data_IF_410087979427
#
_entry.id   IF_410087979427
#
_cell.length_a   1.000
_cell.length_b   1.000
_cell.length_c   1.000
_cell.angle_alpha   90.00
_cell.angle_beta   90.00
_cell.angle_gamma   90.00
#
_symmetry.space_group_name_H-M   'P 1'
#
loop_
_entity.id
_entity.type
_entity.pdbx_description
1 polymer ?
#
# COMPACT_ATOMS: atom_id res chain seq x y z
N UNK A 1 39.25 3.11 56.50
CA UNK A 1 38.46 1.94 55.95
C UNK A 1 36.71 3.13 55.50
N UNK A 2 36.89 2.83 54.36
CA UNK A 2 36.28 3.93 53.77
C UNK A 2 35.59 2.73 52.28
N UNK A 3 34.07 2.97 52.16
CA UNK A 3 32.93 2.35 51.24
C UNK A 3 33.23 3.01 50.12
N UNK A 4 32.63 2.68 49.06
CA UNK A 4 31.88 2.83 47.90
C UNK A 4 32.36 2.66 46.49
N UNK A 5 32.62 1.14 46.11
CA UNK A 5 31.91 1.21 44.83
C UNK A 5 30.90 1.07 44.80
N UNK A 6 30.31 2.12 43.59
CA UNK A 6 29.01 1.58 43.32
C UNK A 6 29.21 3.12 42.09
N UNK A 7 28.71 2.69 40.53
CA UNK A 7 28.09 3.81 39.81
C UNK A 7 29.10 4.78 38.90
N UNK A 8 29.24 4.19 38.49
CA UNK A 8 30.01 5.02 36.92
C UNK A 8 29.93 4.73 36.04
N UNK A 9 28.44 4.21 35.49
CA UNK A 9 27.89 3.54 33.94
C UNK A 9 26.92 4.39 33.58
N UNK A 10 26.58 5.67 33.82
CA UNK A 10 25.75 6.66 33.52
C UNK A 10 26.48 7.48 32.22
N UNK A 11 27.66 7.48 31.48
CA UNK A 11 27.78 8.05 30.53
C UNK A 11 27.49 7.99 28.99
N UNK A 12 26.43 7.21 28.85
CA UNK A 12 26.06 6.96 27.40
C UNK A 12 24.18 7.21 27.06
N UNK A 13 24.19 8.36 27.43
CA UNK A 13 22.51 8.96 27.35
C UNK A 13 21.73 10.41 27.19
N UNK A 14 22.87 11.00 27.16
CA UNK A 14 23.08 12.45 26.59
C UNK A 14 23.19 12.80 25.29
N UNK A 15 23.14 11.81 23.70
CA UNK A 15 23.17 12.43 23.06
C UNK A 15 22.09 12.38 22.14
N UNK A 16 20.45 12.47 22.58
CA UNK A 16 19.31 11.60 22.22
C UNK A 16 18.93 13.07 21.72
N UNK A 17 19.07 14.64 21.91
CA UNK A 17 18.26 15.23 21.25
C UNK A 17 18.57 16.40 20.18
N UNK A 18 18.75 16.09 19.32
CA UNK A 18 19.23 16.48 18.03
C UNK A 18 18.20 16.26 16.84
N UNK A 19 17.19 15.55 16.92
CA UNK A 19 16.31 15.08 15.84
C UNK A 19 14.50 15.30 15.88
N UNK A 20 14.98 16.16 16.85
CA UNK A 20 13.55 16.80 16.59
C UNK A 20 13.63 18.33 15.55
N UNK A 21 12.65 18.76 14.93
CA UNK A 21 12.75 19.54 13.66
C UNK A 21 13.89 19.63 12.44
N UNK A 22 13.81 18.94 11.48
CA UNK A 22 14.11 19.38 10.20
C UNK A 22 12.41 18.75 9.71
N UNK A 23 12.18 19.88 9.07
CA UNK A 23 10.60 19.83 8.36
C UNK A 23 10.10 19.35 7.59
N UNK A 24 8.94 19.23 7.12
CA UNK A 24 8.04 18.79 6.13
C UNK A 24 9.15 18.19 5.01
N UNK A 25 10.20 17.82 4.64
CA UNK A 25 10.93 16.72 3.72
C UNK A 25 10.17 15.71 3.45
N UNK A 26 9.06 15.61 2.20
CA UNK A 26 8.74 14.66 1.59
C UNK A 26 10.20 13.23 1.05
N UNK A 27 10.20 13.14 2.23
CA UNK A 27 11.78 12.14 1.66
C UNK A 27 11.17 10.91 0.87
N UNK A 28 11.74 10.99 0.11
CA UNK A 28 10.93 9.79 -1.29
C UNK A 28 11.58 8.50 -0.27
N UNK A 29 10.71 8.18 -0.52
CA UNK A 29 10.46 6.09 -0.05
C UNK A 29 11.87 5.31 -0.42
N UNK A 30 12.53 4.57 0.27
CA UNK A 30 13.42 4.08 -0.27
C UNK A 30 13.04 2.98 -1.62
N UNK A 31 14.46 3.49 -2.32
CA UNK A 31 13.74 2.55 -3.79
C UNK A 31 13.50 1.01 -3.47
N UNK A 32 13.97 0.28 -2.96
CA UNK A 32 13.31 -0.70 -2.40
C UNK A 32 11.80 -1.44 -1.84
N UNK A 33 11.40 0.28 -1.59
CA UNK A 33 9.73 -0.24 -1.38
C UNK A 33 8.92 0.31 -2.80
N UNK A 34 9.47 0.85 -3.26
CA UNK A 34 8.89 1.17 -4.31
C UNK A 34 8.59 0.07 -5.79
N UNK A 35 7.14 -0.10 -5.83
CA UNK A 35 6.40 -1.24 -6.69
C UNK A 35 5.16 -1.96 -5.90
N UNK A 36 4.32 -2.52 -6.74
CA UNK A 36 3.00 -3.43 -6.05
C UNK A 36 3.72 -4.40 -5.71
N UNK A 37 3.10 -4.33 -4.19
CA UNK A 37 3.19 -5.77 -3.33
C UNK A 37 1.51 -6.27 -2.98
N UNK A 38 1.80 -7.25 -2.87
CA UNK A 38 0.36 -8.06 -2.28
C UNK A 38 0.81 -9.24 -0.94
N UNK A 39 0.26 -8.45 -0.23
CA UNK A 39 0.69 -9.67 1.03
C UNK A 39 0.08 -11.39 1.12
N UNK A 40 0.48 -11.79 1.97
CA UNK A 40 0.01 -13.36 2.04
C UNK A 40 -1.35 -13.26 2.57
N UNK A 41 -2.02 -12.30 2.97
CA UNK A 41 -3.21 -11.80 3.92
C UNK A 41 -4.60 -11.62 2.64
N UNK A 42 -4.09 -11.82 1.64
CA UNK A 42 -4.68 -10.32 0.38
C UNK A 42 -4.72 -9.21 -0.01
N UNK A 43 -4.20 -9.10 1.08
CA UNK A 43 -3.99 -6.79 1.12
C UNK A 43 -3.13 -6.59 -0.15
N UNK A 44 -3.33 -5.35 -0.43
CA UNK A 44 -2.39 -5.22 -1.83
C UNK A 44 -1.50 -3.31 -1.46
N UNK A 45 -0.72 -3.39 -1.75
CA UNK A 45 0.51 -1.92 -0.92
C UNK A 45 1.10 -1.60 -2.32
N UNK A 46 0.69 -0.50 -3.01
CA UNK A 46 1.39 0.32 -4.35
C UNK A 46 2.11 1.34 -3.42
N UNK A 47 3.72 1.37 -3.81
CA UNK A 47 4.36 2.53 -3.68
C UNK A 47 5.01 2.97 -5.00
N UNK A 48 4.57 4.69 -4.47
CA UNK A 48 4.97 5.34 -5.79
C UNK A 48 6.61 6.31 -5.75
N UNK A 49 7.33 6.18 -6.85
CA UNK A 49 8.64 6.91 -6.28
C UNK A 49 8.14 8.02 -6.02
N UNK A 50 7.39 8.82 -5.92
CA UNK A 50 6.94 10.40 -5.04
C UNK A 50 6.60 10.34 -4.24
N UNK A 51 6.82 8.91 -3.30
CA UNK A 51 5.96 8.89 -2.13
C UNK A 51 4.57 8.92 -1.77
N UNK A 52 4.12 8.63 -3.19
CA UNK A 52 2.28 8.42 -2.62
C UNK A 52 2.15 6.82 -2.58
N UNK A 53 0.90 6.59 -2.67
CA UNK A 53 0.45 4.90 -2.22
C UNK A 53 -0.64 4.34 -2.35
N UNK A 54 -1.10 3.33 -2.74
CA UNK A 54 -2.48 2.96 -2.22
C UNK A 54 -2.42 1.76 -1.40
N UNK A 55 -3.55 1.00 -0.64
CA UNK A 55 -3.61 0.31 0.12
C UNK A 55 -4.82 -0.43 0.07
N UNK A 56 -5.41 -1.25 -0.06
CA UNK A 56 -6.33 -2.37 0.27
C UNK A 56 -6.31 -3.11 0.74
N UNK A 57 -7.38 -3.55 1.74
CA UNK A 57 -7.03 -5.37 2.61
C UNK A 57 -8.46 -4.70 3.30
N UNK A 58 -9.07 -5.47 2.45
CA UNK A 58 -10.93 -6.45 2.91
C UNK A 58 -11.29 -4.91 2.46
N UNK A 59 -12.42 -4.45 3.72
CA UNK A 59 -13.31 -3.42 3.08
C UNK A 59 -12.32 -2.22 3.54
N UNK A 60 -11.11 -1.78 3.67
CA UNK A 60 -10.15 -0.35 3.58
C UNK A 60 -9.50 -0.48 2.36
N UNK A 61 -9.19 0.72 1.90
CA UNK A 61 -8.84 1.12 1.15
C UNK A 61 -8.60 2.58 1.02
N UNK A 62 -7.20 2.66 1.05
CA UNK A 62 -6.37 4.39 0.66
C UNK A 62 -5.96 4.25 -0.74
N UNK A 63 -6.35 5.45 -1.45
CA UNK A 63 -6.14 5.79 -2.68
C UNK A 63 -5.57 7.11 -2.71
N UNK A 64 -4.05 7.17 -3.32
CA UNK A 64 -3.27 8.19 -3.21
C UNK A 64 -2.61 8.64 -1.94
N UNK A 65 -2.60 8.22 -0.66
CA UNK A 65 -2.39 8.17 0.51
C UNK A 65 -0.91 8.89 0.38
N UNK A 66 -0.14 9.42 1.35
CA UNK A 66 1.10 9.66 1.60
C UNK A 66 1.87 8.43 2.54
N UNK A 67 2.76 8.04 1.90
CA UNK A 67 3.88 7.21 2.00
C UNK A 67 4.84 7.27 3.06
N UNK A 68 5.11 7.05 4.11
CA UNK A 68 6.07 7.79 5.55
C UNK A 68 6.43 6.39 5.56
N UNK A 69 8.19 6.07 5.53
CA UNK A 69 8.97 5.15 6.08
C UNK A 69 10.00 6.15 6.92
N UNK A 70 10.08 5.18 7.73
CA UNK A 70 11.26 5.42 9.25
C UNK A 70 11.56 4.15 9.20
N UNK A 71 13.07 3.94 8.62
CA UNK A 71 13.74 2.80 8.58
C UNK A 71 14.77 2.72 10.29
N UNK A 72 14.45 3.77 10.90
CA UNK A 72 15.53 4.27 11.96
C UNK A 72 14.08 3.42 13.17
N UNK A 73 12.67 3.65 12.90
CA UNK A 73 11.62 3.30 13.98
C UNK A 73 10.72 1.96 13.39
N UNK A 74 11.54 1.50 12.12
CA UNK A 74 11.13 0.56 11.84
C UNK A 74 9.76 0.35 11.56
N UNK A 75 8.95 1.86 10.97
CA UNK A 75 7.52 1.86 10.64
C UNK A 75 7.37 2.32 9.31
N UNK A 76 5.96 1.90 8.46
CA UNK A 76 5.69 2.33 7.46
C UNK A 76 4.45 2.61 7.76
N UNK A 77 3.92 4.24 7.40
CA UNK A 77 2.49 4.36 6.92
C UNK A 77 1.91 4.65 5.92
N UNK A 78 0.87 4.87 5.61
CA UNK A 78 -0.10 4.69 4.35
C UNK A 78 -1.19 5.63 4.74
N UNK A 79 -1.11 6.88 4.62
CA UNK A 79 -2.69 7.72 5.12
C UNK A 79 -2.88 8.97 4.15
N UNK A 80 -3.87 8.92 3.66
CA UNK A 80 -4.53 10.54 3.36
C UNK A 80 -5.21 11.17 4.32
N UNK A 81 -4.74 12.15 4.14
CA UNK A 81 -5.28 13.35 4.80
C UNK A 81 -5.28 12.56 6.47
N UNK A 82 -4.30 11.90 7.25
CA UNK A 82 -3.92 11.58 8.31
C UNK A 82 -4.38 10.77 8.53
N UNK A 83 -5.70 9.80 7.77
CA UNK A 83 -6.13 8.46 7.90
C UNK A 83 -5.99 7.61 6.97
N UNK A 84 -5.07 6.15 7.84
CA UNK A 84 -4.76 5.56 7.47
C UNK A 84 -4.00 4.15 8.07
N UNK A 85 -3.81 3.01 7.54
CA UNK A 85 -3.21 2.15 8.33
C UNK A 85 -1.16 2.52 8.83
N UNK A 86 -1.03 2.01 9.83
CA UNK A 86 0.21 1.67 10.22
C UNK A 86 1.02 0.63 10.12
N UNK A 87 2.30 0.39 9.62
CA UNK A 87 3.20 -0.95 9.75
C UNK A 87 4.59 -1.23 10.57
N UNK A 88 4.65 -1.86 11.09
CA UNK A 88 5.58 -2.41 11.51
C UNK A 88 6.82 -2.87 10.83
N UNK A 89 8.04 -2.74 10.22
CA UNK A 89 8.78 -3.55 9.44
C UNK A 89 9.29 -4.37 10.34
N UNK A 90 9.11 -5.30 10.11
CA UNK A 90 9.89 -6.78 10.70
C UNK A 90 10.69 -7.04 9.86
N UNK A 91 10.47 -7.02 8.45
CA UNK A 91 11.73 -7.76 7.38
C UNK A 91 11.80 -6.37 6.20
N UNK A 92 12.99 -5.85 5.98
CA UNK A 92 13.17 -4.65 4.94
C UNK A 92 12.86 -5.54 3.37
N UNK A 93 12.56 -4.84 2.17
CA UNK A 93 12.47 -5.45 1.00
C UNK A 93 13.81 -5.99 0.68
N UNK A 94 13.83 -7.38 0.73
CA UNK A 94 14.97 -8.28 0.07
C UNK A 94 14.26 -9.09 -0.75
N UNK A 95 15.31 -9.26 -2.18
CA UNK A 95 14.53 -9.74 -3.30
C UNK A 95 13.01 -10.06 -3.38
N UNK A 96 12.93 -9.17 -3.69
CA UNK A 96 11.02 -8.71 -3.96
C UNK A 96 10.35 -9.49 -2.95
N UNK A 97 10.82 -9.85 -1.46
CA UNK A 97 9.91 -9.95 -0.39
C UNK A 97 9.88 -8.37 0.48
N UNK A 98 8.81 -8.58 1.44
CA UNK A 98 8.79 -7.67 2.46
C UNK A 98 8.26 -8.52 4.02
N UNK A 99 8.43 -8.14 5.09
CA UNK A 99 7.65 -8.47 6.37
C UNK A 99 7.18 -7.44 6.66
N UNK A 100 6.06 -7.13 6.96
CA UNK A 100 4.73 -6.14 7.43
C UNK A 100 3.66 -6.63 8.63
N UNK A 101 4.51 -5.97 9.96
CA UNK A 101 3.38 -6.42 11.06
C UNK A 101 3.24 -7.82 10.57
N UNK A 102 4.22 -8.88 10.88
CA UNK A 102 3.83 -9.98 10.69
C UNK A 102 3.01 -11.04 9.10
N UNK A 103 2.94 -10.12 8.25
CA UNK A 103 2.73 -10.04 6.99
C UNK A 103 3.37 -10.39 6.27
N UNK A 104 3.64 -11.40 5.50
CA UNK A 104 4.80 -11.33 4.43
C UNK A 104 4.23 -10.82 3.07
N UNK A 105 4.79 -9.61 2.18
CA UNK A 105 4.47 -9.46 1.41
C UNK A 105 5.48 -9.38 0.01
N UNK A 106 5.06 -9.79 -1.42
CA UNK A 106 5.69 -10.13 -2.88
C UNK A 106 5.37 -8.96 -3.52
N UNK A 107 6.04 -8.78 -4.33
CA UNK A 107 6.44 -7.59 -5.14
C UNK A 107 6.31 -8.00 -6.48
N UNK A 108 5.01 -7.25 -7.22
CA UNK A 108 4.94 -8.07 -8.58
C UNK A 108 5.60 -7.60 -9.38
N UNK A 109 6.98 -7.02 -9.41
CA UNK A 109 8.30 -6.78 -10.15
C UNK A 109 8.53 -7.79 -10.07
N UNK A 110 9.01 -8.51 -9.33
CA UNK A 110 10.29 -10.15 -9.33
C UNK A 110 9.03 -11.35 -9.86
N UNK A 111 7.52 -11.22 -10.20
CA UNK A 111 6.87 -12.31 -10.29
C UNK A 111 6.49 -12.19 -12.23
N UNK A 112 7.32 -12.66 -12.89
CA UNK A 112 6.81 -13.23 -14.29
C UNK A 112 6.07 -13.99 -14.04
N UNK A 113 4.97 -13.84 -14.58
CA UNK A 113 3.78 -14.85 -14.51
C UNK A 113 2.66 -15.80 -13.44
N UNK A 114 2.12 -15.48 -12.85
CA UNK A 114 0.67 -16.00 -12.47
C UNK A 114 -0.40 -15.29 -12.60
N UNK A 115 -1.19 -15.67 -13.27
CA UNK A 115 -2.72 -15.59 -13.51
C UNK A 115 -3.60 -15.65 -12.41
N UNK A 116 -4.24 -14.95 -11.49
CA UNK A 116 -5.27 -15.01 -11.07
C UNK A 116 -6.62 -14.09 -11.46
N UNK A 117 -7.38 -14.61 -11.99
CA UNK A 117 -9.13 -13.38 -12.73
C UNK A 117 -10.15 -13.94 -12.04
N UNK A 118 -10.44 -12.87 -11.56
CA UNK A 118 -12.09 -12.63 -11.14
C UNK A 118 -12.69 -11.62 -10.67
N UNK A 119 -13.01 -10.76 -11.47
CA UNK A 119 -14.91 -10.36 -11.58
C UNK A 119 -15.04 -9.40 -10.19
N UNK A 120 -15.69 -8.56 -9.87
CA UNK A 120 -16.83 -8.10 -10.77
C UNK A 120 -17.45 -6.56 -10.49
N UNK A 121 -17.65 -5.91 -11.53
CA UNK A 121 -18.85 -4.54 -11.87
C UNK A 121 -18.73 -3.74 -10.74
N UNK A 122 -18.93 -2.83 -11.07
CA UNK A 122 -20.03 -1.82 -11.49
C UNK A 122 -19.82 -0.40 -12.16
N UNK A 123 -20.22 -0.27 -12.82
CA UNK A 123 -20.99 1.11 -14.05
C UNK A 123 -22.14 1.23 -14.81
N UNK A 124 -23.30 1.52 -13.73
CA UNK A 124 -24.45 2.12 -14.40
C UNK A 124 -24.05 3.28 -14.90
N UNK A 125 -24.44 4.08 -16.02
CA UNK A 125 -25.78 4.49 -16.73
C UNK A 125 -25.50 4.66 -17.96
N UNK A 126 -26.31 4.21 -19.18
CA UNK A 126 -27.95 5.08 -19.19
C UNK A 126 -28.75 4.31 -20.33
N UNK A 127 -29.78 4.21 -19.97
CA UNK A 127 -30.92 4.32 -20.51
C UNK A 127 -31.17 5.17 -21.72
N UNK A 128 -31.44 4.20 -23.24
CA UNK A 128 -32.41 5.45 -24.13
C UNK A 128 -32.49 3.82 -25.00
N UNK A 129 -34.02 3.83 -24.62
CA UNK A 129 -35.02 3.12 -25.30
C UNK A 129 -35.30 3.57 -26.79
N UNK A 130 -34.96 2.87 -27.91
CA UNK A 130 -35.30 3.25 -29.33
C UNK A 130 -35.53 1.98 -30.03
N UNK A 131 -36.52 1.33 -29.83
CA UNK A 131 -37.23 0.35 -30.40
C UNK A 131 -37.49 1.05 -32.36
N UNK A 132 -37.02 0.28 -33.47
CA UNK A 132 -37.40 0.34 -34.48
C UNK A 132 -37.35 -1.28 -35.64
N UNK A 133 -38.35 -2.16 -35.21
CA UNK A 133 -38.10 -3.32 -35.74
C UNK A 133 -39.08 -3.04 -37.15
N UNK A 134 -38.39 -3.03 -38.12
CA UNK A 134 -38.72 -2.93 -39.48
C UNK A 134 -38.75 -4.23 -40.03
N UNK A 135 -39.69 -4.55 -39.89
CA UNK A 135 -40.35 -5.98 -40.97
C UNK A 135 -39.91 -6.21 -42.14
N UNK A 136 -39.33 -7.49 -42.03
CA UNK A 136 -39.26 -8.41 -43.13
C UNK A 136 -40.27 -9.47 -43.23
N UNK A 137 -41.27 -10.04 -43.93
CA UNK A 137 -41.71 -10.95 -44.41
C UNK A 137 -43.70 -11.43 -43.65
N UNK A 138 -44.56 -11.57 -44.31
CA UNK A 138 -44.18 -12.63 -45.40
C UNK A 138 -45.63 -11.99 -46.81
N UNK A 139 -45.18 -12.59 -47.46
CA UNK A 139 -46.16 -13.07 -49.38
C UNK A 139 -47.08 -14.07 -47.90
N UNK A 140 -48.75 -13.44 -48.26
CA UNK A 140 -50.13 -14.16 -48.52
C UNK A 140 -50.75 -13.41 -49.52
N UNK A 141 -50.95 -13.87 -50.73
CA UNK A 141 -51.94 -14.45 -51.09
C UNK A 141 -53.26 -14.63 -51.04
N UNK A 142 -54.12 -14.72 -51.97
CA UNK A 142 -55.69 -15.04 -52.51
C UNK A 142 -56.67 -13.55 -52.81
N UNK A 143 -57.07 -13.73 -54.24
CA UNK A 143 -58.46 -13.57 -54.17
C UNK A 143 -58.50 -12.28 -54.88
#
# INVERSE_FOLDING_TARGET
>A
MNKNTLGSLLSLSILLIVALACGGSKTPPPAGYVGAWTGADGSTITIRGDGSGDYKSGGTSVSGGSVTIDEGAKTMKIAFAGLGPSFTIDKAPSGGQMTLSGVIYKNASGSSSSSSSSSSSNSSSSTSNSSSNSKKDDKDDDD
#
